data_IF_181027430252
#
_entry.id   IF_181027430252
#
_cell.length_a   1.000
_cell.length_b   1.000
_cell.length_c   1.000
_cell.angle_alpha   90.00
_cell.angle_beta   90.00
_cell.angle_gamma   90.00
#
_symmetry.space_group_name_H-M   'P 1'
#
loop_
_entity.id
_entity.type
_entity.pdbx_description
1 polymer ?
#
# COMPACT_ATOMS: atom_id res chain seq x y z
N UNK A 1 -0.53 -13.08 -18.05
CA UNK A 1 0.46 -11.87 -17.36
C UNK A 1 -0.92 -10.82 -17.52
N UNK A 2 -1.02 -10.57 -16.30
CA UNK A 2 -1.77 -8.42 -16.58
C UNK A 2 -0.57 -7.82 -16.21
N UNK A 3 -0.47 -7.59 -17.44
CA UNK A 3 0.91 -6.29 -17.37
C UNK A 3 -0.05 -4.78 -17.43
N UNK A 4 -0.67 -4.94 -16.09
CA UNK A 4 -0.95 -3.63 -15.64
C UNK A 4 -0.06 -2.99 -15.03
N UNK A 5 0.10 -1.65 -15.30
CA UNK A 5 1.12 -0.34 -14.44
C UNK A 5 0.41 -0.31 -13.16
N UNK A 6 0.73 -1.24 -12.06
CA UNK A 6 0.02 -0.48 -10.58
C UNK A 6 0.91 0.64 -9.91
N UNK A 7 0.36 1.33 -9.42
CA UNK A 7 1.25 2.39 -8.64
C UNK A 7 1.60 1.45 -7.42
N UNK A 8 2.80 1.42 -6.48
CA UNK A 8 3.12 0.86 -5.72
C UNK A 8 2.77 1.28 -4.52
N UNK A 9 1.75 2.48 -4.35
CA UNK A 9 1.23 2.97 -3.37
C UNK A 9 -0.09 2.20 -3.52
N UNK A 10 -0.44 1.24 -4.45
CA UNK A 10 -1.38 0.58 -3.97
C UNK A 10 -1.25 -0.94 -4.10
N UNK A 11 -0.03 -1.14 -3.90
CA UNK A 11 0.67 -2.44 -3.35
C UNK A 11 0.65 -2.50 -1.85
N UNK A 12 0.48 -3.90 -1.27
CA UNK A 12 0.76 -4.09 -0.19
C UNK A 12 2.06 -4.15 0.59
N UNK A 13 2.08 -3.35 1.18
CA UNK A 13 3.31 -2.91 2.57
C UNK A 13 4.39 -3.66 2.64
N UNK A 14 3.77 -5.38 2.16
CA UNK A 14 5.49 -5.94 2.03
C UNK A 14 6.21 -5.86 0.86
N UNK A 15 5.43 -5.14 -0.47
CA UNK A 15 5.97 -4.91 -1.71
C UNK A 15 7.31 -3.74 -1.31
N UNK A 16 7.30 -2.78 -0.68
CA UNK A 16 7.63 -1.20 -0.22
C UNK A 16 9.06 -1.95 0.74
N UNK A 17 9.04 -2.96 1.26
CA UNK A 17 10.19 -3.00 1.76
C UNK A 17 11.57 -3.78 1.63
N UNK A 18 12.53 -4.37 1.87
CA UNK A 18 13.86 -4.44 1.71
C UNK A 18 13.32 -6.44 0.99
N UNK A 19 12.46 -6.76 1.43
CA UNK A 19 12.24 -7.95 1.62
C UNK A 19 10.75 -8.26 1.12
N UNK A 20 10.86 -8.50 -0.65
CA UNK A 20 9.24 -8.27 -1.12
C UNK A 20 8.48 -9.85 -0.91
N UNK A 21 7.80 -9.96 -0.75
CA UNK A 21 6.71 -11.14 -0.10
C UNK A 21 6.96 -12.20 -1.43
N UNK A 22 7.36 -13.31 -0.52
CA UNK A 22 7.74 -14.54 -1.67
C UNK A 22 5.97 -15.66 -1.83
N UNK A 23 5.43 -15.97 -3.19
CA UNK A 23 4.10 -16.18 -3.03
C UNK A 23 4.17 -17.77 -3.13
N UNK A 24 3.63 -18.06 -1.33
CA UNK A 24 3.07 -19.68 -1.47
C UNK A 24 4.46 -20.05 -0.69
N UNK A 25 5.33 -19.61 -0.52
CA UNK A 25 6.32 -19.94 0.50
C UNK A 25 6.31 -18.78 1.92
N UNK A 26 7.02 -19.22 2.87
CA UNK A 26 7.19 -18.53 3.80
C UNK A 26 8.91 -17.54 3.74
N UNK A 27 8.16 -16.19 3.82
CA UNK A 27 9.82 -15.34 3.51
C UNK A 27 10.44 -15.42 4.58
N UNK A 28 10.16 -16.21 5.79
CA UNK A 28 11.49 -16.69 6.91
C UNK A 28 12.39 -17.84 6.38
N UNK A 29 11.91 -18.31 5.77
CA UNK A 29 12.70 -19.94 5.47
C UNK A 29 12.65 -20.33 3.78
N UNK A 30 11.83 -19.56 3.37
CA UNK A 30 11.79 -19.51 1.95
C UNK A 30 11.03 -21.12 0.96
N UNK A 31 10.58 -22.09 2.25
CA UNK A 31 9.74 -23.36 2.40
C UNK A 31 8.28 -22.66 1.86
N UNK A 32 7.45 -24.02 1.19
CA UNK A 32 6.31 -23.72 0.68
C UNK A 32 5.36 -23.61 2.16
N UNK A 33 4.02 -22.54 2.23
CA UNK A 33 3.36 -22.91 3.29
C UNK A 33 2.34 -23.76 3.05
N UNK A 34 2.06 -24.66 2.00
CA UNK A 34 1.29 -25.24 1.31
C UNK A 34 2.67 -27.15 1.79
N UNK A 35 2.17 -27.40 2.85
CA UNK A 35 2.73 -28.54 3.16
C UNK A 35 2.33 -29.80 2.19
N UNK A 36 3.16 -31.10 1.94
CA UNK A 36 2.34 -32.36 1.20
C UNK A 36 0.96 -32.48 1.44
N UNK A 37 0.14 -32.76 0.67
CA UNK A 37 -0.93 -33.24 0.44
C UNK A 37 -1.80 -32.16 1.53
N UNK A 38 -1.65 -30.86 0.47
CA UNK A 38 -2.35 -29.94 0.81
C UNK A 38 -2.76 -29.08 2.41
N UNK A 39 -2.06 -29.75 2.69
CA UNK A 39 -1.93 -28.96 4.46
C UNK A 39 -1.60 -27.66 4.41
N UNK A 40 -2.66 -27.12 4.94
CA UNK A 40 -1.99 -25.40 4.79
C UNK A 40 -1.17 -25.66 6.35
N UNK A 41 0.22 -24.88 6.07
CA UNK A 41 0.75 -24.81 7.52
C UNK A 41 1.77 -23.40 7.72
N UNK A 42 0.52 -22.11 7.44
CA UNK A 42 1.50 -20.68 7.34
C UNK A 42 0.32 -20.37 7.93
N UNK A 43 0.19 -18.59 7.29
CA UNK A 43 -0.34 -17.58 7.01
C UNK A 43 0.07 -16.46 6.17
N UNK A 44 -0.75 -15.71 5.57
CA UNK A 44 -0.46 -14.83 4.54
C UNK A 44 -1.15 -13.48 5.70
N UNK A 45 0.10 -12.60 5.83
CA UNK A 45 -0.53 -11.45 6.30
C UNK A 45 -1.02 -10.31 5.55
N UNK A 46 -1.73 -8.77 6.00
CA UNK A 46 -2.29 -8.20 5.25
C UNK A 46 -0.80 -7.15 4.56
N UNK A 47 0.18 -7.05 4.77
CA UNK A 47 1.29 -6.91 3.81
C UNK A 47 1.81 -8.10 2.93
N UNK A 48 0.95 -9.16 2.92
CA UNK A 48 1.42 -10.00 1.67
C UNK A 48 2.92 -10.93 1.64
N UNK A 49 2.98 -10.71 3.43
CA UNK A 49 3.88 -11.81 3.86
C UNK A 49 3.68 -12.72 4.56
N UNK A 50 4.32 -14.15 3.72
CA UNK A 50 3.99 -15.33 4.13
C UNK A 50 4.80 -15.47 5.41
N UNK A 51 4.11 -16.21 6.51
CA UNK A 51 4.93 -17.13 7.64
C UNK A 51 4.70 -18.50 7.68
N UNK A 52 5.29 -19.57 8.21
CA UNK A 52 4.74 -20.70 9.01
C UNK A 52 4.66 -20.27 10.56
N UNK A 53 3.07 -20.79 11.15
CA UNK A 53 2.44 -20.80 12.02
C UNK A 53 3.64 -20.89 13.32
N UNK A 54 4.41 -21.40 13.01
CA UNK A 54 5.65 -21.53 14.21
C UNK A 54 6.47 -20.65 14.08
N UNK A 55 6.94 -20.19 12.80
CA UNK A 55 7.75 -18.75 12.61
C UNK A 55 6.71 -17.74 13.18
N UNK A 56 5.56 -17.43 12.70
CA UNK A 56 4.68 -16.20 12.89
C UNK A 56 4.68 -15.98 14.49
N UNK A 57 4.80 -17.59 15.36
CA UNK A 57 4.73 -17.22 16.21
C UNK A 57 5.82 -16.98 17.28
N UNK A 58 7.01 -17.23 16.93
CA UNK A 58 8.51 -17.05 17.12
C UNK A 58 8.32 -16.03 16.96
N UNK A 59 8.05 -14.67 16.30
CA UNK A 59 8.01 -13.14 15.62
C UNK A 59 7.11 -12.50 16.72
N UNK A 60 6.37 -13.09 17.33
CA UNK A 60 5.05 -12.97 18.40
C UNK A 60 3.68 -11.93 17.39
N UNK A 61 3.52 -12.82 16.41
CA UNK A 61 2.73 -12.58 15.36
C UNK A 61 3.17 -10.95 14.20
N UNK A 62 4.12 -10.53 14.64
CA UNK A 62 4.46 -9.63 14.08
C UNK A 62 4.78 -10.26 12.67
N UNK A 63 5.08 -8.90 11.54
CA UNK A 63 5.67 -9.39 10.15
C UNK A 63 7.15 -8.23 10.66
N UNK A 64 8.15 -9.16 10.43
CA UNK A 64 9.51 -8.59 11.01
C UNK A 64 9.51 -7.47 10.01
N UNK A 65 9.97 -7.68 8.29
CA UNK A 65 10.34 -6.92 7.26
C UNK A 65 9.25 -5.68 7.57
N UNK A 66 8.39 -5.86 7.73
CA UNK A 66 7.32 -4.58 7.68
C UNK A 66 7.82 -3.50 9.23
N UNK A 67 7.88 -4.42 10.27
CA UNK A 67 8.70 -3.78 11.20
C UNK A 67 9.68 -3.03 10.90
N UNK A 68 10.85 -3.54 10.82
CA UNK A 68 12.02 -3.30 10.39
C UNK A 68 11.77 -1.84 8.96
N UNK A 69 10.99 -1.88 8.19
CA UNK A 69 10.53 -1.04 7.35
C UNK A 69 10.42 0.25 8.14
N UNK A 70 8.73 -0.32 8.91
CA UNK A 70 8.38 1.04 10.10
C UNK A 70 9.15 1.90 10.92
N UNK A 71 10.23 0.96 11.25
CA UNK A 71 11.37 1.85 11.87
C UNK A 71 11.77 2.88 11.49
N UNK A 72 12.47 2.26 10.04
CA UNK A 72 13.49 2.69 9.32
C UNK A 72 12.90 3.82 8.62
N UNK A 73 11.64 3.95 8.31
CA UNK A 73 10.67 5.23 7.66
C UNK A 73 10.62 6.55 9.05
N UNK A 74 10.03 5.98 10.04
CA UNK A 74 9.97 6.41 11.16
C UNK A 74 11.34 7.39 11.38
N UNK A 75 12.53 6.92 11.26
CA UNK A 75 13.97 7.24 11.81
C UNK A 75 14.25 8.51 10.74
N UNK A 76 14.20 8.47 9.30
CA UNK A 76 14.58 8.53 8.20
C UNK A 76 13.22 10.23 8.37
N UNK A 77 12.34 10.12 8.71
CA UNK A 77 11.36 11.12 8.68
C UNK A 77 11.40 12.11 9.76
N UNK A 78 11.82 11.49 11.21
CA UNK A 78 11.96 12.35 12.08
C UNK A 78 12.89 13.21 11.69
N UNK A 79 14.21 12.21 11.50
CA UNK A 79 15.65 13.38 11.08
C UNK A 79 15.18 14.37 9.91
N UNK A 80 14.51 14.15 8.84
CA UNK A 80 14.44 14.98 7.71
C UNK A 80 13.56 16.29 8.38
N UNK A 81 12.41 16.03 9.21
CA UNK A 81 11.53 16.99 9.57
C UNK A 81 12.40 17.66 10.55
N UNK A 82 13.46 17.32 11.52
CA UNK A 82 14.24 18.21 12.66
C UNK A 82 15.12 18.82 11.54
N UNK A 83 15.69 18.56 10.46
CA UNK A 83 16.48 19.21 9.84
C UNK A 83 16.20 19.99 8.88
N UNK A 84 14.89 20.18 8.92
CA UNK A 84 13.74 21.56 7.63
C UNK A 84 13.73 22.50 9.16
N UNK A 85 13.45 22.33 10.04
CA UNK A 85 13.07 23.01 11.47
C UNK A 85 14.50 24.07 11.62
N UNK A 86 15.28 23.28 12.04
CA UNK A 86 17.25 23.73 11.98
C UNK A 86 17.44 24.88 11.18
N UNK A 87 16.89 24.56 9.82
CA UNK A 87 17.52 25.21 8.65
C UNK A 87 16.88 26.70 8.36
N UNK A 88 15.68 26.70 9.22
CA UNK A 88 14.88 27.98 9.38
C UNK A 88 14.07 28.30 8.64
N UNK A 89 13.92 27.77 6.68
CA UNK A 89 13.24 27.96 5.70
C UNK A 89 12.28 27.04 5.76
N UNK A 90 10.64 27.09 5.62
CA UNK A 90 9.88 25.80 5.12
C UNK A 90 9.81 25.38 3.92
N UNK A 91 10.65 25.95 3.10
CA UNK A 91 10.90 25.51 1.61
C UNK A 91 11.22 24.44 1.52
N UNK A 92 10.72 23.89 0.69
CA UNK A 92 10.59 21.95 -0.01
C UNK A 92 11.66 21.76 -0.11
N UNK A 93 12.65 20.90 -0.19
CA UNK A 93 13.71 20.97 -1.41
C UNK A 93 13.56 19.42 -1.68
N UNK A 94 14.05 19.50 -2.78
CA UNK A 94 14.28 18.25 -3.64
C UNK A 94 14.64 17.19 -3.11
N UNK A 95 15.40 17.11 -2.43
CA UNK A 95 15.24 16.11 -1.27
C UNK A 95 14.06 15.57 -0.66
N UNK A 96 13.63 16.44 -0.07
CA UNK A 96 12.18 16.13 0.92
C UNK A 96 11.25 16.10 -0.21
N UNK A 97 11.33 15.77 -1.51
CA UNK A 97 10.15 15.23 -2.61
C UNK A 97 10.99 13.71 -2.97
N UNK A 98 11.89 13.51 -2.80
CA UNK A 98 12.14 12.34 -3.00
C UNK A 98 12.42 11.06 -1.78
N UNK A 99 12.10 11.42 -0.95
CA UNK A 99 11.22 10.81 0.24
C UNK A 99 9.97 9.64 -0.23
N UNK A 100 8.88 9.87 -0.95
CA UNK A 100 7.96 9.51 -2.07
C UNK A 100 9.03 8.69 -2.81
N UNK A 101 9.29 7.46 -3.08
CA UNK A 101 10.01 6.69 -4.23
C UNK A 101 9.35 7.08 -5.28
N UNK A 102 10.84 7.50 -5.82
CA UNK A 102 10.71 7.88 -7.29
C UNK A 102 9.01 8.26 -8.30
N UNK A 103 8.49 9.17 -8.02
CA UNK A 103 7.56 9.76 -8.49
C UNK A 103 7.83 10.35 -9.68
N UNK A 104 7.57 10.33 -11.25
CA UNK A 104 8.02 10.68 -12.14
C UNK A 104 6.92 11.93 -12.39
N UNK A 105 7.03 12.84 -12.21
CA UNK A 105 6.96 13.92 -12.90
C UNK A 105 5.53 13.64 -13.81
N UNK A 106 3.90 13.71 -13.54
CA UNK A 106 3.32 13.71 -14.06
C UNK A 106 2.87 15.62 -14.02
N UNK A 107 2.95 15.36 -15.33
CA UNK A 107 2.20 16.95 -16.00
C UNK A 107 1.06 16.90 -15.52
N UNK A 108 0.57 17.63 -14.31
CA UNK A 108 -1.15 18.11 -14.41
C UNK A 108 -1.51 18.52 -15.51
N UNK A 109 -1.72 18.52 -16.04
CA UNK A 109 -3.08 18.83 -17.21
C UNK A 109 -4.03 18.82 -16.13
N UNK A 110 -4.75 20.39 -15.87
CA UNK A 110 -5.55 20.80 -15.41
C UNK A 110 -6.65 20.43 -15.75
N UNK A 111 -7.49 19.19 -15.70
CA UNK A 111 -8.98 18.89 -16.48
C UNK A 111 -9.88 19.76 -15.33
N UNK A 112 -10.46 20.47 -15.66
CA UNK A 112 -12.08 20.70 -15.37
C UNK A 112 -12.38 19.87 -14.96
N UNK A 113 -12.33 19.31 -13.50
CA UNK A 113 -13.58 18.78 -12.51
C UNK A 113 -14.58 19.36 -12.60
N UNK A 114 -15.70 19.44 -13.40
CA UNK A 114 -16.77 19.64 -13.09
C UNK A 114 -17.59 18.51 -11.99
N UNK A 115 -17.59 19.65 -11.40
CA UNK A 115 -18.35 18.91 -9.96
C UNK A 115 -19.39 19.00 -9.94
N UNK A 116 -19.75 17.22 -9.92
CA UNK A 116 -21.43 16.62 -10.50
C UNK A 116 -22.02 16.75 -9.06
N UNK A 117 -22.53 17.19 -8.63
CA UNK A 117 -23.40 17.22 -7.67
C UNK A 117 -23.83 16.25 -7.24
N UNK A 118 -23.65 15.35 -6.25
CA UNK A 118 -24.71 13.86 -6.15
C UNK A 118 -25.58 14.07 -5.66
N UNK A 119 -26.53 15.05 -5.34
CA UNK A 119 -27.36 15.34 -5.17
C UNK A 119 -28.41 15.14 -6.13
N UNK A 120 -27.91 15.88 -7.23
CA UNK A 120 -28.31 15.68 -8.99
C UNK A 120 -28.49 14.13 -9.54
N UNK A 121 -27.06 13.16 -8.87
CA UNK A 121 -26.99 11.63 -9.47
C UNK A 121 -28.13 10.89 -8.76
N UNK A 122 -28.60 11.22 -7.79
CA UNK A 122 -29.19 10.54 -7.28
C UNK A 122 -30.58 10.83 -7.31
N UNK A 123 -30.79 11.67 -7.60
CA UNK A 123 -32.43 12.37 -8.32
C UNK A 123 -32.62 11.73 -9.71
N UNK A 124 -31.99 11.56 -10.86
CA UNK A 124 -31.61 10.83 -12.09
C UNK A 124 -32.38 9.60 -11.41
N UNK A 125 -31.67 8.99 -10.84
CA UNK A 125 -31.74 7.69 -10.36
C UNK A 125 -32.74 7.13 -9.44
N UNK A 126 -33.50 8.16 -9.19
CA UNK A 126 -35.02 8.09 -8.28
C UNK A 126 -36.20 8.67 -9.36
N UNK A 127 -36.21 8.69 -10.33
CA UNK A 127 -36.78 9.28 -11.19
C UNK A 127 -36.77 7.89 -12.32
N UNK A 128 -35.66 7.50 -12.83
CA UNK A 128 -35.64 6.15 -13.75
C UNK A 128 -36.33 5.09 -13.18
N UNK A 129 -36.35 4.85 -12.20
CA UNK A 129 -36.87 3.68 -10.70
C UNK A 129 -38.03 3.94 -11.14
N UNK A 130 -38.53 4.93 -10.54
CA UNK A 130 -39.99 5.25 -10.85
C UNK A 130 -40.67 5.45 -12.02
N UNK A 131 -40.14 5.51 -12.99
CA UNK A 131 -40.26 5.47 -14.75
C UNK A 131 -40.56 4.06 -15.21
N UNK A 132 -40.10 3.17 -14.56
CA UNK A 132 -39.79 1.61 -14.53
C UNK A 132 -41.26 0.88 -13.70
N UNK A 133 -41.76 1.54 -12.83
CA UNK A 133 -42.63 1.37 -12.05
C UNK A 133 -43.56 1.42 -12.78
N UNK A 134 -43.85 2.27 -13.68
CA UNK A 134 -45.09 2.88 -14.49
C UNK A 134 -45.47 2.26 -15.57
N UNK A 135 -44.98 1.15 -16.01
CA UNK A 135 -44.75 0.62 -16.86
C UNK A 135 -45.42 -0.78 -17.16
#
# INVERSE_FOLDING_TARGET
ALDAIVDVKCLPTGFNTTHPPSPNNCDLCNKPLIANNHMYDGEVLICDHGYHWGHLAYLEYKCRYCEDYYKKGIETNVKSFLNQLEKGSMTLTEEDRNLEGEEKEVQEEEEEIEVINEDTIIETMIEKELANICN
#
